data_IF_863649526835
#
_entry.id   IF_863649526835
#
_cell.length_a   1.000
_cell.length_b   1.000
_cell.length_c   1.000
_cell.angle_alpha   90.00
_cell.angle_beta   90.00
_cell.angle_gamma   90.00
#
_symmetry.space_group_name_H-M   'P 1'
#
loop_
_entity.id
_entity.type
_entity.pdbx_description
1 polymer ?
#
# COMPACT_ATOMS: atom_id res chain seq x y z
N UNK A 1 -4.11 -67.29 -23.91
CA UNK A 1 -4.76 -66.32 -22.36
C UNK A 1 -4.44 -64.88 -22.42
N UNK A 2 -4.84 -63.79 -22.70
CA UNK A 2 -4.48 -62.57 -22.59
C UNK A 2 -3.93 -62.28 -21.55
N UNK A 3 -2.89 -61.75 -21.21
CA UNK A 3 -2.24 -61.70 -19.94
C UNK A 3 -3.15 -59.76 -19.73
N UNK A 4 -3.86 -59.89 -18.65
CA UNK A 4 -4.71 -58.34 -18.27
C UNK A 4 -3.24 -57.66 -18.28
N UNK A 5 -3.15 -56.32 -18.90
CA UNK A 5 -2.10 -55.09 -19.06
C UNK A 5 -2.42 -54.96 -17.51
N UNK A 6 -1.61 -55.11 -16.83
CA UNK A 6 -1.56 -54.34 -15.66
C UNK A 6 -1.26 -52.86 -15.70
N UNK A 7 -2.35 -52.28 -16.17
CA UNK A 7 -2.08 -50.72 -16.25
C UNK A 7 -1.51 -50.21 -14.56
N UNK A 8 -0.20 -49.44 -14.68
CA UNK A 8 0.29 -48.65 -12.97
C UNK A 8 -0.86 -47.24 -13.17
N UNK A 9 -2.31 -48.26 -12.24
CA UNK A 9 -3.38 -47.13 -11.54
C UNK A 9 -2.15 -45.49 -11.21
N UNK A 10 -0.98 -45.49 -11.10
CA UNK A 10 -0.65 -44.17 -10.76
C UNK A 10 -0.37 -43.56 -11.49
N UNK A 11 0.75 -44.58 -12.84
CA UNK A 11 1.19 -43.93 -13.98
C UNK A 11 0.39 -43.44 -15.18
N UNK A 12 0.53 -42.27 -15.73
CA UNK A 12 -0.18 -41.82 -16.78
C UNK A 12 0.23 -42.24 -18.21
N UNK A 13 -0.61 -42.92 -18.99
CA UNK A 13 0.06 -43.66 -20.63
C UNK A 13 0.39 -42.28 -21.43
N UNK A 14 -0.44 -41.24 -21.03
CA UNK A 14 -0.67 -39.91 -22.26
C UNK A 14 0.78 -38.58 -21.25
N UNK A 15 0.88 -37.94 -21.86
CA UNK A 15 1.89 -36.55 -21.33
C UNK A 15 3.05 -36.30 -21.00
N UNK A 16 4.25 -37.45 -21.46
CA UNK A 16 5.56 -37.47 -21.22
C UNK A 16 6.23 -38.37 -19.73
N UNK A 17 4.82 -38.65 -18.66
CA UNK A 17 4.81 -39.13 -17.62
C UNK A 17 5.99 -40.39 -17.50
N UNK A 18 5.80 -40.91 -18.34
CA UNK A 18 6.51 -41.98 -18.55
C UNK A 18 7.73 -42.11 -18.84
N UNK A 19 7.91 -41.35 -19.75
CA UNK A 19 9.63 -40.80 -20.01
C UNK A 19 10.28 -40.16 -19.10
N UNK A 20 9.52 -39.44 -17.97
CA UNK A 20 10.57 -38.73 -16.83
C UNK A 20 10.50 -40.05 -15.91
N UNK A 21 9.37 -40.66 -15.61
CA UNK A 21 9.80 -41.95 -14.94
C UNK A 21 11.11 -42.83 -15.43
N UNK A 22 11.12 -43.14 -16.45
CA UNK A 22 12.67 -43.74 -17.40
C UNK A 22 13.52 -43.52 -16.74
N UNK A 23 13.34 -41.67 -17.26
CA UNK A 23 14.72 -41.07 -16.68
C UNK A 23 15.13 -40.88 -15.05
N UNK A 24 14.21 -41.02 -14.49
CA UNK A 24 14.29 -41.15 -12.71
C UNK A 24 14.77 -42.71 -12.73
N UNK A 25 14.51 -43.27 -13.23
CA UNK A 25 14.64 -45.14 -13.31
C UNK A 25 16.65 -44.81 -13.64
N UNK A 26 16.35 -44.35 -14.55
CA UNK A 26 18.22 -44.41 -14.88
C UNK A 26 19.18 -43.66 -13.74
N UNK A 27 18.75 -42.63 -13.13
CA UNK A 27 19.34 -41.86 -12.62
C UNK A 27 19.55 -42.32 -11.30
N UNK A 28 18.97 -43.00 -10.67
CA UNK A 28 18.40 -43.09 -8.97
C UNK A 28 18.60 -45.18 -8.80
N UNK A 29 18.20 -45.58 -9.80
CA UNK A 29 18.11 -46.97 -9.55
C UNK A 29 20.09 -47.70 -9.22
N UNK A 30 19.75 -48.08 -8.24
CA UNK A 30 21.21 -49.09 -7.54
C UNK A 30 21.37 -50.13 -8.65
N UNK A 31 23.05 -50.24 -8.73
CA UNK A 31 23.77 -51.22 -9.73
C UNK A 31 23.46 -53.01 -9.72
N UNK A 32 22.89 -53.20 -8.39
CA UNK A 32 22.48 -54.06 -8.03
C UNK A 32 20.76 -54.42 -8.82
N UNK A 33 19.96 -52.98 -8.69
CA UNK A 33 19.00 -53.80 -8.96
C UNK A 33 18.87 -53.29 -10.54
N UNK A 34 19.80 -52.57 -11.43
CA UNK A 34 20.54 -52.67 -12.45
C UNK A 34 21.16 -54.04 -12.56
N UNK A 35 21.37 -55.41 -11.88
CA UNK A 35 21.68 -56.41 -11.83
C UNK A 35 21.03 -57.46 -13.12
N UNK A 36 19.73 -56.90 -13.17
CA UNK A 36 18.35 -57.31 -14.11
C UNK A 36 18.24 -56.22 -15.14
N UNK A 37 19.01 -55.33 -14.96
CA UNK A 37 18.84 -54.10 -16.32
C UNK A 37 19.95 -54.40 -17.09
N UNK A 38 20.83 -55.30 -17.50
CA UNK A 38 21.50 -55.71 -18.90
C UNK A 38 20.15 -56.67 -19.90
N UNK A 39 19.18 -56.64 -19.42
CA UNK A 39 17.77 -56.42 -20.69
C UNK A 39 17.59 -54.69 -20.74
N UNK A 40 17.95 -54.01 -19.90
CA UNK A 40 17.47 -52.38 -20.29
C UNK A 40 18.78 -51.52 -21.23
N UNK A 41 19.81 -52.52 -21.14
CA UNK A 41 20.87 -51.51 -22.59
C UNK A 41 20.16 -51.90 -23.60
N UNK A 42 20.06 -53.38 -23.74
CA UNK A 42 20.01 -54.22 -25.11
C UNK A 42 18.36 -53.82 -25.56
N UNK A 43 18.35 -53.62 -25.15
CA UNK A 43 16.29 -53.05 -25.39
C UNK A 43 16.57 -51.46 -25.50
N UNK A 44 16.82 -50.39 -26.32
CA UNK A 44 16.24 -49.24 -26.59
C UNK A 44 14.76 -48.88 -27.12
N UNK A 45 13.73 -49.81 -26.13
CA UNK A 45 12.59 -49.61 -26.25
C UNK A 45 11.99 -48.56 -25.07
N UNK A 46 11.48 -47.28 -25.79
CA UNK A 46 10.87 -46.29 -25.36
C UNK A 46 9.84 -46.53 -25.44
N UNK A 47 9.21 -46.58 -23.83
CA UNK A 47 7.59 -46.86 -24.23
C UNK A 47 6.81 -47.01 -22.63
N UNK A 48 5.88 -46.36 -22.18
CA UNK A 48 4.81 -46.80 -20.95
C UNK A 48 4.65 -48.35 -21.35
N UNK A 49 4.76 -49.19 -21.77
CA UNK A 49 4.41 -50.97 -21.35
C UNK A 49 6.39 -51.42 -20.67
N UNK A 50 6.96 -50.63 -21.43
CA UNK A 50 8.24 -51.22 -20.93
C UNK A 50 8.61 -50.49 -19.31
N UNK A 51 8.02 -49.66 -18.66
CA UNK A 51 8.06 -49.00 -17.92
C UNK A 51 7.63 -49.30 -16.56
N UNK A 52 6.54 -50.38 -17.27
CA UNK A 52 5.62 -51.10 -16.26
C UNK A 52 5.96 -52.42 -15.90
N UNK A 53 6.60 -53.11 -16.80
CA UNK A 53 7.56 -54.19 -16.65
C UNK A 53 8.58 -54.15 -15.66
N UNK A 54 9.09 -52.82 -15.93
CA UNK A 54 10.41 -52.74 -14.82
C UNK A 54 10.12 -51.96 -13.43
N UNK A 55 9.34 -52.17 -13.45
CA UNK A 55 8.30 -51.49 -12.19
C UNK A 55 7.72 -53.07 -11.25
N UNK A 56 7.56 -53.66 -12.32
CA UNK A 56 6.75 -55.15 -11.65
C UNK A 56 8.13 -56.12 -11.66
N UNK A 57 9.05 -55.92 -11.91
CA UNK A 57 10.64 -56.49 -11.63
C UNK A 57 11.08 -55.72 -10.30
N UNK A 58 11.48 -54.79 -10.45
CA UNK A 58 11.60 -53.84 -8.58
C UNK A 58 10.59 -54.24 -7.36
N UNK A 59 9.47 -54.51 -7.75
CA UNK A 59 8.18 -54.92 -7.32
C UNK A 59 8.40 -56.24 -6.29
N UNK A 60 9.44 -56.96 -6.96
CA UNK A 60 10.22 -58.41 -6.84
C UNK A 60 10.99 -58.60 -5.59
N UNK A 61 11.10 -57.70 -4.97
CA UNK A 61 12.32 -57.21 -4.21
C UNK A 61 11.77 -56.38 -2.85
N UNK A 62 12.72 -56.52 -2.03
CA UNK A 62 12.26 -55.44 -0.85
C UNK A 62 12.77 -54.55 -1.14
N UNK A 63 13.88 -54.34 -1.49
CA UNK A 63 14.52 -53.31 -1.44
C UNK A 63 14.14 -52.23 -2.94
N UNK A 64 13.36 -52.67 -4.01
CA UNK A 64 13.12 -52.59 -5.12
C UNK A 64 11.55 -52.06 -4.64
N UNK A 65 10.48 -52.70 -3.74
CA UNK A 65 9.56 -52.12 -3.17
C UNK A 65 9.51 -50.37 -2.83
N UNK A 66 11.17 -50.32 -1.66
CA UNK A 66 11.12 -48.91 -0.99
C UNK A 66 11.42 -48.10 -2.24
N UNK A 67 12.32 -48.53 -3.67
CA UNK A 67 12.60 -47.62 -4.77
C UNK A 67 11.13 -47.50 -5.24
N UNK A 68 10.36 -48.20 -5.63
CA UNK A 68 9.02 -47.88 -6.08
C UNK A 68 8.13 -46.95 -5.26
N UNK A 69 8.23 -46.91 -4.43
CA UNK A 69 7.94 -45.84 -2.74
C UNK A 69 8.21 -44.82 -3.09
N UNK A 70 9.48 -44.82 -3.34
CA UNK A 70 10.63 -42.83 -3.49
C UNK A 70 9.76 -42.81 -4.83
N UNK A 71 9.64 -43.16 -6.20
CA UNK A 71 9.72 -43.07 -7.13
C UNK A 71 7.96 -42.65 -7.03
N UNK A 72 7.05 -43.37 -6.81
CA UNK A 72 6.17 -42.74 -6.51
C UNK A 72 5.62 -41.43 -6.05
N UNK A 73 6.19 -41.39 -5.02
CA UNK A 73 6.36 -40.04 -4.46
C UNK A 73 7.24 -38.85 -5.31
N UNK A 74 8.06 -39.05 -6.10
CA UNK A 74 8.60 -38.46 -6.99
C UNK A 74 7.81 -37.73 -7.85
N UNK A 75 7.49 -38.55 -8.37
CA UNK A 75 6.17 -38.62 -9.52
C UNK A 75 5.32 -37.33 -9.38
N UNK A 76 4.36 -38.09 -7.85
CA UNK A 76 3.83 -37.30 -7.23
C UNK A 76 3.93 -35.73 -6.73
N UNK A 77 5.21 -35.20 -6.35
CA UNK A 77 6.07 -33.61 -6.53
C UNK A 77 5.91 -33.77 -8.07
N UNK A 78 6.56 -33.98 -8.86
CA UNK A 78 6.97 -33.75 -10.62
C UNK A 78 5.27 -33.38 -10.85
N UNK A 79 4.72 -33.84 -10.47
CA UNK A 79 2.67 -33.67 -11.10
C UNK A 79 2.28 -32.07 -10.63
N UNK A 80 2.87 -31.94 -9.33
CA UNK A 80 2.70 -30.78 -8.22
C UNK A 80 3.71 -29.89 -8.85
N UNK A 81 4.85 -30.04 -9.44
CA UNK A 81 5.74 -28.64 -9.83
C UNK A 81 4.87 -28.48 -11.48
N UNK A 82 4.46 -29.13 -12.07
CA UNK A 82 4.49 -28.77 -13.48
C UNK A 82 3.46 -27.95 -13.45
N UNK A 83 3.72 -27.38 -14.53
CA UNK A 83 3.25 -25.94 -14.96
C UNK A 83 1.83 -25.61 -15.21
N UNK A 84 1.14 -26.86 -15.68
CA UNK A 84 0.03 -27.12 -15.94
C UNK A 84 -0.87 -26.88 -14.91
N UNK A 85 -0.40 -26.73 -13.88
CA UNK A 85 -1.21 -26.62 -12.24
C UNK A 85 -1.44 -25.42 -11.66
N UNK A 86 -1.00 -23.87 -12.49
CA UNK A 86 -1.28 -22.63 -12.70
C UNK A 86 -0.40 -22.22 -11.45
N UNK A 87 0.76 -22.85 -10.71
CA UNK A 87 1.21 -22.47 -9.68
C UNK A 87 2.61 -22.33 -10.27
N UNK A 88 3.40 -21.69 -10.20
CA UNK A 88 5.15 -21.54 -10.44
C UNK A 88 5.77 -21.31 -8.97
N UNK A 89 6.51 -22.23 -8.27
CA UNK A 89 6.92 -22.16 -7.09
C UNK A 89 8.25 -21.42 -7.00
N UNK A 90 8.02 -20.39 -5.99
CA UNK A 90 9.88 -19.77 -5.87
C UNK A 90 10.12 -19.64 -4.69
N UNK A 91 11.10 -19.65 -4.96
CA UNK A 91 12.41 -20.00 -3.71
C UNK A 91 13.18 -18.44 -3.44
N UNK A 92 12.77 -18.49 -2.27
CA UNK A 92 13.83 -17.75 -1.32
C UNK A 92 14.48 -17.86 -0.22
N UNK A 93 15.70 -17.10 0.29
CA UNK A 93 16.37 -17.27 1.46
C UNK A 93 16.11 -15.86 2.22
N UNK A 94 15.18 -16.53 3.20
CA UNK A 94 14.99 -14.99 4.21
C UNK A 94 15.75 -15.32 5.23
N UNK A 95 16.39 -14.12 6.22
CA UNK A 95 16.76 -14.16 7.50
C UNK A 95 15.88 -15.00 8.31
N UNK A 96 16.62 -15.70 9.31
CA UNK A 96 15.74 -16.55 10.29
C UNK A 96 14.45 -15.92 11.10
N UNK A 97 15.05 -14.37 11.43
CA UNK A 97 14.01 -13.27 12.51
C UNK A 97 12.94 -13.54 11.57
N UNK A 98 13.56 -13.14 10.06
CA UNK A 98 11.74 -12.89 9.27
C UNK A 98 11.04 -14.26 8.70
N UNK A 99 11.64 -15.10 9.20
CA UNK A 99 10.93 -16.34 8.64
C UNK A 99 9.99 -16.54 10.16
N UNK A 100 10.71 -16.92 11.02
CA UNK A 100 10.57 -17.25 12.60
C UNK A 100 9.08 -15.69 12.84
N UNK A 101 8.85 -14.72 12.25
CA UNK A 101 8.12 -13.70 12.72
C UNK A 101 6.80 -14.33 11.36
N UNK A 102 6.64 -14.15 9.77
CA UNK A 102 6.00 -14.51 9.54
C UNK A 102 5.63 -15.76 9.72
N UNK A 103 6.10 -16.71 10.45
CA UNK A 103 5.41 -18.24 11.00
C UNK A 103 4.73 -17.93 12.09
N UNK A 104 4.81 -16.61 12.75
CA UNK A 104 4.07 -16.18 14.23
C UNK A 104 3.09 -15.87 13.18
N UNK A 105 2.44 -14.62 12.44
CA UNK A 105 1.85 -13.78 12.12
C UNK A 105 0.91 -15.13 10.93
N UNK A 106 1.20 -15.76 10.51
CA UNK A 106 0.69 -16.83 9.99
C UNK A 106 0.08 -18.02 11.11
N UNK A 107 0.11 -18.09 11.94
CA UNK A 107 -0.15 -18.93 13.13
C UNK A 107 -1.52 -18.08 14.24
N UNK A 108 -0.70 -16.75 14.38
CA UNK A 108 -1.98 -15.84 15.10
C UNK A 108 -2.87 -15.70 14.27
N UNK A 109 -3.37 -15.35 13.15
CA UNK A 109 -4.24 -15.23 12.18
C UNK A 109 -4.85 -16.36 11.11
N UNK A 110 -4.30 -17.86 11.75
CA UNK A 110 -4.69 -19.33 11.03
C UNK A 110 -4.88 -19.17 10.14
N UNK A 111 -4.07 -18.34 8.48
CA UNK A 111 -3.54 -18.52 8.04
C UNK A 111 -2.14 -19.22 7.04
N UNK A 112 -1.90 -19.45 5.84
CA UNK A 112 -0.87 -19.81 5.17
C UNK A 112 0.17 -18.59 5.03
N UNK A 113 1.75 -19.14 5.47
CA UNK A 113 2.40 -17.88 5.58
C UNK A 113 2.37 -17.45 3.89
N UNK A 114 2.13 -17.99 2.91
CA UNK A 114 1.61 -17.29 1.21
C UNK A 114 0.71 -16.23 1.56
N UNK A 115 -0.31 -16.65 2.35
CA UNK A 115 -1.36 -15.51 2.65
C UNK A 115 -0.97 -14.45 3.27
N UNK A 116 -0.19 -14.89 3.95
CA UNK A 116 0.70 -13.51 5.10
C UNK A 116 0.75 -12.39 4.26
N UNK A 117 1.88 -13.10 3.11
CA UNK A 117 2.59 -12.22 2.34
C UNK A 117 1.96 -11.36 1.79
N UNK A 118 0.50 -11.96 0.66
CA UNK A 118 -0.67 -11.73 -0.15
C UNK A 118 -1.01 -10.45 0.34
N UNK A 119 -0.84 -10.40 2.05
CA UNK A 119 -2.07 -9.85 2.57
C UNK A 119 -1.05 -8.69 2.79
N UNK A 120 0.20 -8.78 3.22
CA UNK A 120 1.47 -7.81 3.20
C UNK A 120 1.75 -6.66 2.23
N UNK A 121 1.44 -7.38 0.63
CA UNK A 121 1.82 -6.64 -0.43
C UNK A 121 0.77 -6.29 -0.67
N UNK A 122 -0.51 -6.70 -0.53
CA UNK A 122 -2.16 -5.88 -0.68
C UNK A 122 -1.75 -4.78 0.43
N UNK A 123 -1.59 -4.90 1.61
CA UNK A 123 -1.92 -3.35 2.64
C UNK A 123 -0.96 -2.56 2.34
N UNK A 124 0.68 -3.01 1.98
CA UNK A 124 1.37 -2.18 1.57
C UNK A 124 0.89 -1.03 0.32
N UNK A 125 0.46 -1.74 -0.78
CA UNK A 125 0.15 -1.02 -2.29
C UNK A 125 -0.96 -0.12 -1.83
N UNK A 126 -2.00 -0.51 -0.94
CA UNK A 126 -3.27 0.00 -0.10
C UNK A 126 -3.11 1.43 0.63
N UNK A 127 -1.69 1.37 1.43
CA UNK A 127 -1.31 2.33 2.07
C UNK A 127 -0.25 3.62 1.66
N UNK A 128 0.23 2.85 0.55
CA UNK A 128 0.86 3.74 -0.08
C UNK A 128 0.22 4.71 -1.44
N UNK A 129 -1.23 4.09 -1.94
CA UNK A 129 -2.14 4.63 -2.49
C UNK A 129 -2.91 5.94 -1.62
N UNK A 130 -3.28 5.89 -0.49
CA UNK A 130 -4.05 6.64 0.76
C UNK A 130 -3.08 7.52 1.61
N UNK A 131 -1.61 7.17 1.35
CA UNK A 131 -0.83 8.42 1.23
C UNK A 131 -0.55 8.99 0.09
N UNK A 132 -0.13 8.76 -0.94
CA UNK A 132 -0.19 9.75 -2.26
C UNK A 132 -2.16 10.29 -2.33
N UNK A 133 -3.09 9.90 -1.76
CA UNK A 133 -4.15 10.59 -1.79
C UNK A 133 -4.42 11.86 -0.75
N UNK A 134 -3.57 11.12 0.42
CA UNK A 134 -3.70 12.29 1.99
C UNK A 134 -2.95 13.84 1.31
N UNK A 135 -1.90 13.26 0.43
CA UNK A 135 -0.58 14.48 0.44
C UNK A 135 -0.96 15.06 -1.00
N UNK A 136 -1.87 14.58 -1.97
CA UNK A 136 -2.81 15.55 -2.61
C UNK A 136 -3.70 16.18 -2.40
N UNK A 137 -4.71 15.88 -1.41
CA UNK A 137 -5.80 16.59 -0.89
C UNK A 137 -5.01 17.37 -0.03
N UNK A 138 -4.34 17.42 0.88
CA UNK A 138 -3.24 18.48 1.58
C UNK A 138 -2.70 19.65 1.03
N UNK A 139 -2.01 19.34 -0.01
CA UNK A 139 -1.65 20.35 -1.45
C UNK A 139 -2.53 21.29 -1.71
N UNK A 140 -3.88 20.71 -2.08
CA UNK A 140 -4.73 21.55 -2.55
C UNK A 140 -5.57 22.39 -1.43
N UNK A 141 -5.81 21.59 -0.29
CA UNK A 141 -6.07 22.52 1.21
C UNK A 141 -5.57 23.53 1.39
N UNK A 142 -3.95 23.20 1.63
CA UNK A 142 -3.24 23.87 1.87
C UNK A 142 -3.17 25.41 0.41
N UNK A 143 -3.33 25.39 -0.57
CA UNK A 143 -3.67 26.09 -1.46
C UNK A 143 -4.92 26.74 -1.44
N UNK A 144 -5.52 26.14 -1.03
CA UNK A 144 -6.94 27.13 -0.91
C UNK A 144 -7.07 28.00 0.21
N UNK A 145 -6.35 27.62 1.22
CA UNK A 145 -6.16 28.84 2.40
C UNK A 145 -5.07 29.82 2.07
N UNK A 146 -3.84 29.55 1.52
CA UNK A 146 -2.90 30.36 0.68
C UNK A 146 -4.14 31.67 0.23
N UNK A 147 -4.26 31.04 -1.12
CA UNK A 147 -5.55 32.02 -1.84
C UNK A 147 -6.66 32.43 -0.87
N UNK A 148 -6.97 32.29 0.85
CA UNK A 148 -8.09 32.85 0.76
C UNK A 148 -7.53 33.96 1.94
N UNK A 149 -6.30 33.29 2.46
CA UNK A 149 -5.38 34.41 3.25
C UNK A 149 -5.19 36.05 2.20
N UNK A 150 -4.53 35.54 1.01
CA UNK A 150 -4.41 36.15 0.45
C UNK A 150 -5.42 36.91 0.33
N UNK A 151 -6.51 37.03 -0.30
CA UNK A 151 -7.56 37.46 -0.68
C UNK A 151 -8.32 38.82 0.91
N UNK A 152 -7.90 37.64 2.19
CA UNK A 152 -8.10 38.54 3.08
C UNK A 152 -7.53 39.59 3.77
N UNK A 153 -5.96 39.68 2.90
CA UNK A 153 -5.03 40.34 2.99
C UNK A 153 -5.31 41.73 2.32
N UNK A 154 -5.47 41.38 0.76
CA UNK A 154 -5.97 42.25 0.35
C UNK A 154 -7.41 43.18 0.58
N UNK A 155 -8.54 42.85 1.45
CA UNK A 155 -9.51 43.19 1.47
C UNK A 155 -8.95 43.98 2.56
N UNK A 156 -7.93 43.23 3.68
CA UNK A 156 -8.16 44.48 4.90
C UNK A 156 -7.14 45.74 3.96
N UNK A 157 -6.26 45.30 3.36
CA UNK A 157 -5.60 46.39 2.39
C UNK A 157 -6.16 47.66 2.07
N UNK A 158 -7.17 47.05 1.37
CA UNK A 158 -8.17 47.85 0.78
C UNK A 158 -8.83 48.88 2.03
N UNK A 159 -9.49 48.13 2.79
CA UNK A 159 -10.26 48.68 4.15
C UNK A 159 -9.08 49.70 4.72
N UNK A 160 -8.14 49.75 4.61
CA UNK A 160 -7.14 50.40 5.58
C UNK A 160 -6.89 51.36 4.99
N UNK A 161 -7.08 51.88 3.53
CA UNK A 161 -6.33 52.93 2.72
C UNK A 161 -7.86 53.63 2.65
N UNK A 162 -8.88 53.24 2.43
CA UNK A 162 -10.15 53.89 2.61
C UNK A 162 -10.03 54.45 3.65
N UNK A 163 -10.54 53.94 5.26
CA UNK A 163 -10.02 54.62 6.21
C UNK A 163 -8.99 55.66 6.49
N UNK A 164 -7.98 55.39 5.93
CA UNK A 164 -6.84 56.49 5.79
C UNK A 164 -7.32 57.72 5.08
N UNK A 165 -7.85 57.27 3.73
CA UNK A 165 -8.48 58.50 2.97
C UNK A 165 -9.91 59.63 3.97
N UNK A 166 -10.38 58.73 4.83
CA UNK A 166 -11.00 59.26 4.91
C UNK A 166 -10.70 60.11 6.65
N UNK A 167 -9.33 59.19 7.70
CA UNK A 167 -8.94 60.12 8.18
C UNK A 167 -7.93 61.55 7.88
N UNK A 168 -7.94 61.24 6.63
CA UNK A 168 -6.74 62.50 5.98
C UNK A 168 -8.07 63.77 5.45
N UNK A 169 -8.79 63.66 5.05
CA UNK A 169 -10.17 64.54 4.99
C UNK A 169 -10.70 65.30 6.19
N UNK A 170 -10.93 64.27 7.32
CA UNK A 170 -11.63 64.69 8.59
C UNK A 170 -10.42 65.59 9.37
N UNK A 171 -9.16 65.40 8.98
CA UNK A 171 -8.05 66.54 9.67
C UNK A 171 -7.84 67.20 8.96
N UNK A 172 -7.98 67.18 7.67
CA UNK A 172 -7.53 68.42 6.41
C UNK A 172 -8.67 69.37 7.02
N UNK A 173 -9.92 68.78 7.06
CA UNK A 173 -11.25 70.09 7.56
C UNK A 173 -10.72 70.34 9.11
N UNK A 174 -10.35 69.77 10.29
CA UNK A 174 -10.07 70.36 11.39
C UNK A 174 -9.00 71.83 11.31
N UNK A 175 -8.16 71.03 10.66
CA UNK A 175 -7.07 72.23 10.33
C UNK A 175 -7.31 73.12 9.63
N UNK A 176 -7.95 72.76 8.87
CA UNK A 176 -8.58 74.46 8.09
C UNK A 176 -9.22 75.41 8.59
N UNK A 177 -10.00 74.70 9.82
CA UNK A 177 -11.26 75.46 10.50
C UNK A 177 -9.59 75.79 11.46
N UNK A 178 -9.36 75.49 12.50
CA UNK A 178 -8.54 75.75 13.71
C UNK A 178 -7.93 76.92 13.27
N UNK A 179 -7.20 77.01 11.94
CA UNK A 179 -6.38 77.92 11.08
C UNK A 179 -7.20 79.54 10.75
N UNK A 180 -8.76 78.96 10.61
CA UNK A 180 -9.66 80.07 10.45
C UNK A 180 -10.32 80.64 11.05
N UNK A 181 -10.02 80.07 12.57
CA UNK A 181 -11.08 80.68 13.98
C UNK A 181 -10.24 80.82 15.01
N UNK A 182 -8.94 81.15 14.92
CA UNK A 182 -8.27 81.59 16.42
C UNK A 182 -7.92 80.50 17.48
N UNK A 183 -8.66 79.31 17.40
CA UNK A 183 -8.51 78.64 18.57
C UNK A 183 -10.12 78.37 18.92
N UNK A 184 -11.05 79.59 18.90
CA UNK A 184 -12.46 79.26 19.19
C UNK A 184 -13.25 77.85 18.66
N UNK A 185 -13.59 77.02 19.33
CA UNK A 185 -14.42 75.71 18.93
C UNK A 185 -15.44 75.53 17.88
N UNK A 186 -15.36 74.51 17.14
CA UNK A 186 -16.43 74.93 15.89
C UNK A 186 -17.77 75.51 16.01
N UNK A 187 -18.60 76.16 15.40
CA UNK A 187 -20.27 76.76 15.69
C UNK A 187 -20.34 75.19 15.67
N UNK A 188 -21.22 75.23 16.80
CA UNK A 188 -21.90 73.76 16.59
C UNK A 188 -23.30 74.40 17.43
N UNK A 189 -24.88 74.17 16.54
CA UNK A 189 -26.32 74.44 17.37
C UNK A 189 -26.85 73.65 17.87
N UNK A 190 -26.04 72.38 17.52
CA UNK A 190 -27.08 71.05 17.93
C UNK A 190 -26.83 70.61 19.91
N UNK A 191 -27.04 69.84 20.05
CA UNK A 191 -27.13 69.02 21.79
C UNK A 191 -25.11 68.42 21.57
N UNK A 192 -24.65 69.18 22.33
CA UNK A 192 -23.03 68.39 22.78
C UNK A 192 -23.26 67.29 23.60
N UNK A 193 -24.27 67.51 24.40
CA UNK A 193 -24.41 65.76 25.05
C UNK A 193 -24.50 64.50 24.41
N UNK A 194 -25.55 64.84 23.57
CA UNK A 194 -25.80 63.97 22.45
C UNK A 194 -24.74 63.23 21.68
N UNK A 195 -23.86 63.97 21.11
CA UNK A 195 -22.54 64.28 20.22
C UNK A 195 -21.70 63.05 21.23
N UNK A 196 -21.49 64.01 22.44
CA UNK A 196 -20.50 62.74 23.09
C UNK A 196 -20.80 61.38 23.26
N UNK A 197 -21.96 61.02 23.76
CA UNK A 197 -23.07 59.81 24.04
C UNK A 197 -22.86 59.06 22.59
N UNK A 198 -22.66 59.60 21.66
CA UNK A 198 -23.05 58.75 19.91
C UNK A 198 -21.24 58.52 19.90
N UNK A 199 -20.26 60.07 19.59
CA UNK A 199 -18.80 59.43 19.70
C UNK A 199 -18.52 58.33 20.42
N UNK A 200 -18.70 58.53 22.09
CA UNK A 200 -18.54 57.75 23.22
C UNK A 200 -18.83 56.34 22.66
N UNK A 201 -20.70 55.59 22.20
CA UNK A 201 -20.60 54.48 21.63
C UNK A 201 -20.15 54.10 19.98
N UNK A 202 -19.52 55.15 19.31
CA UNK A 202 -19.17 54.42 18.20
C UNK A 202 -17.69 54.13 18.58
N UNK A 203 -17.19 54.75 19.08
CA UNK A 203 -15.61 54.69 19.90
C UNK A 203 -15.25 53.53 20.38
N UNK A 204 -16.33 53.25 21.20
CA UNK A 204 -16.40 51.40 21.60
C UNK A 204 -16.73 50.59 21.29
N UNK A 205 -17.66 51.01 20.23
CA UNK A 205 -17.63 49.96 18.86
C UNK A 205 -16.03 49.13 18.40
N UNK A 206 -15.11 50.61 17.70
CA UNK A 206 -14.65 50.48 17.87
C UNK A 206 -13.08 49.77 18.28
N UNK A 207 -13.31 50.39 19.43
CA UNK A 207 -12.36 49.58 20.55
C UNK A 207 -12.11 48.07 20.90
N UNK A 208 -13.27 47.79 20.85
CA UNK A 208 -14.02 46.47 21.26
C UNK A 208 -13.68 45.72 19.23
N UNK A 209 -13.84 45.72 18.64
CA UNK A 209 -13.48 45.15 17.02
C UNK A 209 -11.74 45.64 17.08
N UNK A 210 -11.30 46.22 17.64
CA UNK A 210 -9.84 46.29 17.08
C UNK A 210 -9.38 45.05 18.49
N UNK A 211 -9.80 45.37 19.46
CA UNK A 211 -9.42 44.51 20.97
C UNK A 211 -9.78 43.02 19.83
N UNK A 212 -10.90 42.66 19.12
CA UNK A 212 -10.90 41.11 18.83
C UNK A 212 -9.94 41.21 18.26
N UNK A 213 -9.87 42.08 17.32
CA UNK A 213 -8.73 41.95 15.90
C UNK A 213 -7.39 41.58 16.64
N UNK A 214 -7.11 41.95 17.79
CA UNK A 214 -5.63 41.61 18.28
C UNK A 214 -5.48 40.06 19.20
N UNK A 215 -6.46 40.11 19.87
CA UNK A 215 -6.65 38.75 19.97
C UNK A 215 -6.59 37.80 19.09
N UNK A 216 -7.10 38.05 17.52
CA UNK A 216 -7.20 36.77 16.27
C UNK A 216 -5.72 36.82 15.92
N UNK A 217 -4.56 37.70 16.14
CA UNK A 217 -3.45 38.09 15.86
C UNK A 217 -2.24 37.38 16.53
N UNK A 218 -3.00 37.54 17.87
CA UNK A 218 -1.96 37.21 19.31
C UNK A 218 -2.08 35.39 19.77
N UNK A 219 -2.48 34.90 19.01
CA UNK A 219 -2.42 33.34 18.57
C UNK A 219 -0.99 32.81 18.01
N UNK A 220 -0.69 32.37 19.23
CA UNK A 220 0.89 31.74 18.38
C UNK A 220 0.38 30.22 17.47
N UNK A 221 1.71 30.73 16.12
CA UNK A 221 1.36 29.42 15.43
C UNK A 221 2.09 28.33 16.13
N UNK A 222 1.52 27.49 17.12
CA UNK A 222 1.29 26.26 17.91
C UNK A 222 1.01 25.42 16.57
N UNK A 223 1.68 24.83 15.97
CA UNK A 223 1.66 23.73 15.55
C UNK A 223 2.88 23.49 14.69
#
# INVERSE_FOLDING_TARGET
MIKDRNELKWLRRSGDEWRWVQQYISRHADARMRGNTERFARRKVEGYDQVVVDIADFEQTTEGLKFVTRLKNALRQHRYRSASNGRKPCTFSLPNSTRASLSRRAKDNRVTETEVVTMLIDDAEWAARKHSEREKTLKTTLALERMRSELAIESLKAQFEETMKHLERSTERLVMWEQAMESEQPPFEGDKENVKREVEKRLKKVKTVNAIIALSYDVPSRN
#
